data_IF_883823262853
#
_entry.id   IF_883823262853
#
_cell.length_a   1.000
_cell.length_b   1.000
_cell.length_c   1.000
_cell.angle_alpha   90.00
_cell.angle_beta   90.00
_cell.angle_gamma   90.00
#
_symmetry.space_group_name_H-M   'P 1'
#
loop_
_entity.id
_entity.type
_entity.pdbx_description
1 polymer ?
#
# COMPACT_ATOMS: atom_id res chain seq x y z
N UNK A 1 2.32 3.23 4.98
CA UNK A 1 1.08 2.47 4.27
C UNK A 1 1.60 2.67 3.21
N UNK A 2 1.21 2.01 2.27
CA UNK A 2 1.13 2.35 0.46
C UNK A 2 0.35 0.86 0.10
N UNK A 3 -0.23 1.31 -1.47
CA UNK A 3 -0.21 0.06 -2.35
C UNK A 3 0.52 0.18 -3.53
N UNK A 4 0.96 -0.91 -4.50
CA UNK A 4 1.52 -1.11 -5.25
C UNK A 4 0.82 -2.01 -6.25
N UNK A 5 0.67 -1.11 -7.78
CA UNK A 5 0.37 -1.22 -8.74
C UNK A 5 1.49 -2.02 -9.86
N UNK A 6 1.55 -3.35 -9.97
CA UNK A 6 2.67 -3.77 -10.83
C UNK A 6 3.57 -4.13 -10.00
N UNK A 7 4.92 -5.05 -10.62
CA UNK A 7 5.91 -5.07 -9.90
C UNK A 7 7.17 -3.82 -9.97
N UNK A 8 6.53 -2.60 -10.09
CA UNK A 8 8.06 -1.33 -10.61
C UNK A 8 7.99 -0.83 -9.14
N UNK A 9 9.44 -0.65 -8.82
CA UNK A 9 9.25 -0.09 -7.75
C UNK A 9 9.61 1.19 -7.00
N UNK A 10 9.17 1.68 -8.59
CA UNK A 10 8.62 3.17 -8.16
C UNK A 10 7.31 3.43 -7.83
N UNK A 11 6.24 3.07 -8.04
CA UNK A 11 4.61 2.86 -8.51
C UNK A 11 4.08 2.88 -7.50
N UNK A 12 4.61 3.46 -6.04
CA UNK A 12 3.66 3.32 -4.83
C UNK A 12 2.33 4.14 -5.30
N UNK A 13 0.89 3.53 -4.49
CA UNK A 13 -0.02 4.27 -4.73
C UNK A 13 -0.76 4.74 -3.32
N UNK A 14 -1.22 5.86 -3.09
CA UNK A 14 -2.28 5.62 -1.73
C UNK A 14 -0.73 5.79 -0.64
N UNK A 15 0.17 6.65 -0.97
CA UNK A 15 1.24 6.63 0.63
C UNK A 15 0.56 7.50 1.03
N UNK A 16 0.98 7.12 2.62
CA UNK A 16 0.72 7.38 3.75
C UNK A 16 1.60 7.28 4.63
N UNK A 17 2.35 8.87 5.02
CA UNK A 17 2.98 8.01 6.12
C UNK A 17 2.10 9.16 7.97
N UNK A 18 2.13 8.32 8.56
CA UNK A 18 1.54 8.70 9.99
C UNK A 18 2.64 8.16 11.26
N UNK A 19 1.90 8.70 12.13
CA UNK A 19 2.62 8.89 13.63
C UNK A 19 1.36 7.74 14.14
N UNK A 20 2.58 7.10 15.64
CA UNK A 20 1.61 5.85 15.91
C UNK A 20 1.49 4.58 15.10
N UNK A 21 1.07 3.79 16.26
CA UNK A 21 0.41 2.76 15.34
C UNK A 21 -0.61 2.55 14.94
N UNK A 22 -0.22 1.57 13.61
CA UNK A 22 -1.63 1.20 13.04
C UNK A 22 -2.90 0.67 13.90
N UNK A 23 -4.12 1.12 13.38
CA UNK A 23 -5.52 0.81 14.20
C UNK A 23 -6.38 0.04 12.57
N UNK A 24 -7.21 -0.51 13.08
CA UNK A 24 -8.02 -1.12 11.79
C UNK A 24 -8.61 0.04 11.77
N UNK A 25 -8.91 0.85 12.35
CA UNK A 25 -9.89 2.33 11.81
C UNK A 25 -9.27 3.19 11.07
N UNK A 26 -7.98 3.08 11.40
CA UNK A 26 -7.14 4.02 10.62
C UNK A 26 -6.42 3.28 9.12
N UNK A 27 -6.24 1.43 9.12
CA UNK A 27 -6.79 1.24 7.73
C UNK A 27 -7.68 1.19 7.14
N UNK A 28 -8.67 0.67 7.55
CA UNK A 28 -9.67 1.18 6.45
C UNK A 28 -10.19 2.25 6.20
N UNK A 29 -9.67 3.30 6.88
CA UNK A 29 -10.06 4.61 6.48
C UNK A 29 -9.04 5.08 5.19
N UNK A 30 -8.01 4.33 5.35
CA UNK A 30 -6.55 4.47 4.19
C UNK A 30 -7.21 3.93 3.57
N UNK A 31 -7.67 2.89 3.39
CA UNK A 31 -8.23 2.05 2.05
C UNK A 31 -9.84 2.46 1.38
N UNK A 32 -10.75 3.08 2.48
CA UNK A 32 -11.56 3.46 1.62
C UNK A 32 -11.58 4.86 0.73
N UNK A 33 -10.45 5.59 1.15
CA UNK A 33 -11.05 7.21 1.11
C UNK A 33 -8.85 7.06 -0.08
N UNK A 34 -7.85 6.37 0.32
CA UNK A 34 -7.22 6.27 -0.60
C UNK A 34 -6.77 5.18 -1.70
N UNK A 35 -6.52 4.07 -1.32
CA UNK A 35 -6.41 2.71 -1.74
C UNK A 35 -7.63 2.95 -3.14
N UNK A 36 -8.53 2.41 -2.42
CA UNK A 36 -10.23 2.73 -3.52
C UNK A 36 -10.14 3.41 -4.71
N UNK A 37 -9.97 4.45 -4.19
CA UNK A 37 -9.56 5.27 -4.99
C UNK A 37 -8.75 5.31 -6.30
N UNK A 38 -7.76 5.27 -5.87
CA UNK A 38 -6.29 4.60 -6.73
C UNK A 38 -6.94 3.41 -7.94
N UNK A 39 -7.16 2.41 -7.01
CA UNK A 39 -7.39 0.81 -7.55
C UNK A 39 -8.82 1.46 -8.58
N UNK A 40 -10.17 1.89 -8.82
CA UNK A 40 -10.77 2.45 -9.26
C UNK A 40 -10.83 2.99 -10.27
N UNK A 41 -9.64 4.20 -10.30
CA UNK A 41 -9.19 4.84 -11.57
C UNK A 41 -8.56 3.99 -12.50
N UNK A 42 -7.41 2.78 -11.77
CA UNK A 42 -7.22 2.15 -12.36
C UNK A 42 -7.98 1.01 -13.37
N UNK A 43 -9.21 0.59 -12.20
CA UNK A 43 -9.80 -0.44 -13.47
C UNK A 43 -10.64 0.29 -14.81
N UNK A 44 -10.94 1.91 -14.47
CA UNK A 44 -11.60 2.82 -15.46
C UNK A 44 -10.43 2.77 -16.56
N UNK A 45 -9.39 2.95 -16.70
CA UNK A 45 -8.67 2.70 -17.39
C UNK A 45 -8.13 1.63 -18.21
N UNK A 46 -8.35 0.43 -17.41
CA UNK A 46 -7.84 -0.53 -17.94
C UNK A 46 -8.93 -1.58 -18.44
N UNK A 47 -10.23 -1.47 -18.02
CA UNK A 47 -11.09 -2.08 -18.29
C UNK A 47 -11.26 -3.88 -16.59
N UNK A 48 -10.00 -3.36 -16.36
CA UNK A 48 -9.60 -5.35 -15.15
C UNK A 48 -10.00 -4.72 -14.32
N UNK A 49 -10.53 -5.32 -12.90
CA UNK A 49 -10.51 -5.37 -12.10
C UNK A 49 -9.36 -6.04 -11.31
N UNK A 50 -8.70 -5.33 -10.02
CA UNK A 50 -7.80 -5.19 -9.69
C UNK A 50 -7.71 -6.61 -8.54
N UNK A 51 -6.74 -7.50 -8.14
CA UNK A 51 -6.71 -8.62 -7.45
C UNK A 51 -5.82 -7.76 -6.25
N UNK A 52 -6.55 -7.61 -4.97
CA UNK A 52 -5.64 -6.87 -3.82
C UNK A 52 -5.30 -8.07 -3.03
N UNK A 53 -3.61 -8.03 -2.77
CA UNK A 53 -2.87 -8.85 -1.80
C UNK A 53 -2.51 -8.22 -0.83
N UNK A 54 -3.24 -8.74 0.64
CA UNK A 54 -2.86 -8.27 1.29
C UNK A 54 -2.18 -9.56 3.02
N UNK A 55 -1.33 -8.97 3.38
CA UNK A 55 -1.02 -9.74 4.65
C UNK A 55 -1.99 -10.46 5.66
N UNK A 56 -1.77 -11.29 6.44
CA UNK A 56 -2.93 -11.35 7.83
C UNK A 56 -2.18 -10.56 8.84
N UNK A 57 -2.46 -9.37 8.27
CA UNK A 57 -2.27 -8.33 9.97
C UNK A 57 -3.85 -8.29 10.28
N UNK A 58 -3.41 -8.25 11.41
CA UNK A 58 -4.31 -8.26 12.79
C UNK A 58 -5.87 -7.15 12.17
N UNK A 59 -5.46 -6.01 11.95
CA UNK A 59 -6.04 -4.70 11.46
C UNK A 59 -6.38 -5.14 10.01
N UNK A 60 -6.31 -5.94 9.21
CA UNK A 60 -6.85 -6.20 7.77
C UNK A 60 -8.20 -6.95 8.65
N UNK A 61 -9.71 -6.01 9.22
CA UNK A 61 -10.75 -6.52 8.91
C UNK A 61 -11.39 -6.92 7.78
N UNK A 62 -11.12 -8.55 7.04
CA UNK A 62 -11.66 -8.98 6.08
C UNK A 62 -13.27 -8.51 5.84
N UNK A 63 -14.05 -8.68 6.84
CA UNK A 63 -15.48 -8.70 6.55
C UNK A 63 -15.76 -7.21 5.93
N UNK A 64 -14.97 -6.18 6.68
CA UNK A 64 -15.31 -5.08 6.57
C UNK A 64 -14.96 -4.60 4.96
N UNK A 65 -13.19 -4.62 4.95
CA UNK A 65 -12.78 -4.34 3.38
C UNK A 65 -13.56 -5.26 2.48
N UNK A 66 -14.34 -6.21 2.20
CA UNK A 66 -15.24 -7.19 1.40
C UNK A 66 -16.42 -5.94 1.49
N UNK A 67 -17.03 -5.42 2.55
CA UNK A 67 -18.30 -4.61 2.34
C UNK A 67 -18.03 -2.94 1.32
N UNK A 68 -17.19 -2.59 1.84
CA UNK A 68 -16.10 -1.31 1.03
C UNK A 68 -16.04 -1.61 -0.42
N UNK A 69 -15.74 -2.90 -1.11
CA UNK A 69 -15.40 -2.85 -2.01
C UNK A 69 -16.85 -3.21 -2.88
N UNK A 70 -17.39 -4.10 -2.11
CA UNK A 70 -18.79 -4.65 -2.78
C UNK A 70 -19.96 -3.65 -3.04
N UNK A 71 -19.29 -2.28 -2.10
CA UNK A 71 -20.41 -0.85 -2.38
C UNK A 71 -19.76 -0.29 -3.64
N UNK A 72 -19.02 -0.37 -4.63
CA UNK A 72 -18.47 -0.16 -5.92
C UNK A 72 -18.61 -1.02 -6.62
N UNK A 73 -18.98 -0.34 -8.43
CA UNK A 73 -18.94 -1.10 -9.28
C UNK A 73 -17.82 -1.97 -9.89
N UNK A 74 -16.50 -1.95 -9.25
CA UNK A 74 -15.50 -2.20 -9.85
C UNK A 74 -15.21 -3.68 -9.81
N UNK A 75 -16.07 -4.43 -9.13
CA UNK A 75 -15.52 -5.55 -8.18
C UNK A 75 -14.51 -6.18 -8.14
N UNK A 76 -13.83 -5.83 -7.06
CA UNK A 76 -12.29 -6.43 -6.96
C UNK A 76 -12.46 -7.37 -6.21
N UNK A 77 -11.02 -8.29 -5.77
CA UNK A 77 -11.07 -9.51 -5.23
C UNK A 77 -10.07 -8.65 -4.45
N UNK A 78 -10.14 -9.42 -2.89
CA UNK A 78 -8.90 -9.54 -2.03
C UNK A 78 -8.66 -10.68 -1.65
N UNK A 79 -7.60 -11.08 -1.59
CA UNK A 79 -6.68 -12.13 -1.54
C UNK A 79 -5.78 -12.43 -0.75
N UNK A 80 -5.90 -12.74 0.57
CA UNK A 80 -4.95 -12.70 1.85
C UNK A 80 -4.63 -13.96 1.49
N UNK A 81 -2.85 -13.43 2.29
CA UNK A 81 -1.70 -14.44 1.68
C UNK A 81 -1.90 -14.95 3.03
N UNK A 82 -1.71 -16.53 3.27
CA UNK A 82 -1.22 -17.39 3.73
C UNK A 82 -0.51 -16.86 5.04
N UNK A 83 -0.59 -17.58 6.24
CA UNK A 83 0.11 -17.30 7.59
C UNK A 83 1.91 -17.31 7.13
N UNK A 84 2.52 -16.26 7.38
CA UNK A 84 3.83 -16.15 7.69
C UNK A 84 4.47 -16.23 5.73
N UNK A 85 3.63 -15.83 4.89
CA UNK A 85 3.71 -15.75 3.66
C UNK A 85 4.45 -14.53 2.91
N UNK A 86 5.18 -13.41 3.90
CA UNK A 86 5.73 -12.54 3.77
C UNK A 86 6.39 -12.45 2.14
N UNK A 87 7.27 -13.36 1.65
CA UNK A 87 7.95 -13.48 0.30
C UNK A 87 6.86 -13.34 -0.44
N UNK A 88 6.00 -13.64 -0.25
CA UNK A 88 4.77 -13.22 -2.02
C UNK A 88 4.21 -12.09 -1.60
N UNK A 89 4.06 -11.09 -0.83
CA UNK A 89 3.81 -9.95 -0.90
C UNK A 89 4.82 -9.28 -1.33
N UNK A 90 4.24 -8.65 -3.13
CA UNK A 90 5.15 -8.07 -4.07
C UNK A 90 5.88 -7.03 -3.78
N UNK A 91 5.10 -5.84 -2.41
CA UNK A 91 5.56 -4.91 -2.00
C UNK A 91 6.65 -4.88 -1.19
N UNK A 92 6.86 -6.00 -0.82
CA UNK A 92 8.11 -6.09 0.42
C UNK A 92 9.17 -6.08 -0.58
N UNK A 93 9.52 -6.35 -1.89
CA UNK A 93 11.00 -6.20 -2.71
C UNK A 93 10.71 -4.29 -2.42
N UNK A 94 10.12 -3.79 -2.92
CA UNK A 94 9.85 -2.26 -2.91
C UNK A 94 10.04 -1.77 -1.79
N UNK A 95 9.74 -2.01 -0.72
CA UNK A 95 10.31 -1.87 0.83
C UNK A 95 11.36 -2.12 1.04
N UNK A 96 12.23 -3.30 0.20
CA UNK A 96 13.77 -3.07 0.79
C UNK A 96 14.40 -2.41 -0.25
N UNK A 97 13.94 -2.06 -1.23
CA UNK A 97 14.49 -1.01 -2.03
C UNK A 97 14.75 0.50 -1.77
N UNK A 98 13.88 0.69 -0.93
CA UNK A 98 13.63 1.81 0.05
C UNK A 98 14.44 2.09 1.12
N UNK A 99 14.50 1.13 2.00
CA UNK A 99 15.12 0.96 3.25
C UNK A 99 16.34 1.06 2.82
N UNK A 100 16.90 0.39 1.84
CA UNK A 100 18.53 0.36 1.30
C UNK A 100 19.07 1.60 0.95
N UNK A 101 18.12 2.03 -0.17
CA UNK A 101 18.75 3.88 -0.30
C UNK A 101 18.60 4.84 1.09
N UNK A 102 17.59 4.49 1.71
CA UNK A 102 16.87 4.81 3.08
C UNK A 102 18.70 5.03 4.02
N UNK A 103 18.73 4.14 3.99
CA UNK A 103 19.87 3.67 5.00
C UNK A 103 20.89 4.02 4.55
N UNK A 104 21.72 3.99 3.26
CA UNK A 104 23.22 5.23 2.38
C UNK A 104 23.10 6.20 2.64
N UNK A 105 21.88 7.25 3.22
CA UNK A 105 21.60 8.43 2.55
C UNK A 105 20.81 9.30 4.29
N UNK A 106 21.32 8.27 4.97
CA UNK A 106 20.78 8.74 6.32
C UNK A 106 21.68 9.91 7.29
N UNK A 107 23.12 9.72 7.08
CA UNK A 107 23.96 10.37 7.57
C UNK A 107 23.84 11.97 7.25
N UNK A 108 23.19 11.91 5.71
CA UNK A 108 22.78 13.45 5.02
C UNK A 108 21.77 13.84 5.32
N UNK A 109 20.32 13.40 5.89
CA UNK A 109 19.31 13.70 6.20
C UNK A 109 18.86 13.88 7.68
N UNK A 110 18.33 14.83 8.20
CA UNK A 110 17.53 15.31 9.19
C UNK A 110 16.78 14.25 9.95
N UNK A 111 15.76 14.31 8.82
CA UNK A 111 14.59 12.79 9.07
C UNK A 111 14.24 12.15 8.18
N UNK A 112 13.43 10.92 8.40
CA UNK A 112 13.07 10.07 7.44
C UNK A 112 12.16 10.47 6.31
N UNK A 113 11.18 11.47 6.68
CA UNK A 113 10.35 12.16 5.90
C UNK A 113 10.80 12.98 4.63
N UNK A 114 11.99 13.46 4.81
CA UNK A 114 12.81 14.54 3.67
C UNK A 114 13.28 13.13 3.24
N UNK A 115 13.97 12.11 3.60
CA UNK A 115 14.78 11.08 2.95
C UNK A 115 13.61 10.54 1.69
N UNK A 116 12.49 10.41 2.50
CA UNK A 116 11.37 9.48 1.33
C UNK A 116 10.67 10.85 0.31
N UNK A 117 10.66 12.08 0.54
CA UNK A 117 10.60 12.87 -0.12
C UNK A 117 11.92 12.98 -1.35
N UNK A 118 12.76 12.84 -0.72
CA UNK A 118 14.53 12.71 -1.73
C UNK A 118 14.17 11.44 -2.84
N UNK A 119 13.82 10.34 -2.38
CA UNK A 119 14.12 9.19 -2.68
C UNK A 119 12.34 8.88 -3.99
N UNK A 120 11.65 9.71 -3.80
CA UNK A 120 10.97 10.00 -4.98
C UNK A 120 10.50 11.06 -5.68
N UNK A 121 11.73 12.04 -5.06
CA UNK A 121 11.82 13.25 -5.95
C UNK A 121 10.80 14.05 -5.75
N UNK A 122 9.88 14.22 -4.60
CA UNK A 122 9.07 15.04 -4.24
C UNK A 122 9.33 16.08 -3.47
N UNK A 123 9.50 17.20 -3.79
CA UNK A 123 9.82 18.91 -3.38
C UNK A 123 8.50 19.48 -2.50
#
# INVERSE_FOLDING_TARGET
MAGQIGGKAKNLIAPLIYNNTMTSALFETWFEQMLLPCLNNHTKQTGKPCIIILDNARFHRMKHLQELINNTTYKHIILPLPPYSSKLNPIEQTWATIKRWLRSHLSELDTIEEGLKCYFGVW
#
